data_IF_137886139567
#
_entry.id   IF_137886139567
#
_cell.length_a   1.000
_cell.length_b   1.000
_cell.length_c   1.000
_cell.angle_alpha   90.00
_cell.angle_beta   90.00
_cell.angle_gamma   90.00
#
_symmetry.space_group_name_H-M   'P 1'
#
loop_
_entity.id
_entity.type
_entity.pdbx_description
1 polymer ?
#
# COMPACT_ATOMS: atom_id res chain seq x y z
N UNK A 1 -3.64 1.80 -24.84
CA UNK A 1 -4.80 1.76 -23.80
C UNK A 1 -4.46 3.22 -23.41
N UNK A 2 -5.83 4.33 -23.20
CA UNK A 2 -5.93 5.45 -23.25
C UNK A 2 -5.81 5.73 -21.30
N UNK A 3 -4.90 6.19 -20.80
CA UNK A 3 -4.82 6.50 -19.24
C UNK A 3 -6.18 6.62 -18.94
N UNK A 4 -6.97 7.86 -19.33
CA UNK A 4 -8.18 7.95 -19.05
C UNK A 4 -9.49 7.18 -19.10
N UNK A 5 -9.10 6.31 -19.85
CA UNK A 5 -10.41 5.13 -20.06
C UNK A 5 -9.57 3.52 -19.16
N UNK A 6 -8.72 4.11 -18.29
CA UNK A 6 -8.06 3.07 -17.36
C UNK A 6 -8.48 3.79 -15.67
N UNK A 7 -8.70 4.91 -15.73
CA UNK A 7 -9.32 5.56 -14.46
C UNK A 7 -10.65 5.11 -14.16
N UNK A 8 -11.36 5.22 -14.98
CA UNK A 8 -12.93 5.31 -14.91
C UNK A 8 -13.55 3.58 -15.01
N UNK A 9 -12.62 2.91 -15.61
CA UNK A 9 -12.46 1.19 -15.22
C UNK A 9 -12.58 1.15 -13.67
N UNK A 10 -10.98 1.99 -12.92
CA UNK A 10 -10.75 1.30 -11.72
C UNK A 10 -11.72 1.94 -10.35
N UNK A 11 -12.29 3.19 -11.31
CA UNK A 11 -13.45 3.54 -9.93
C UNK A 11 -14.58 2.63 -10.03
N UNK A 12 -14.65 2.04 -11.42
CA UNK A 12 -16.12 1.09 -11.11
C UNK A 12 -15.99 -0.36 -10.26
N UNK A 13 -14.55 -0.36 -10.25
CA UNK A 13 -13.83 -1.53 -9.18
C UNK A 13 -14.04 -1.32 -7.42
N UNK A 14 -13.90 0.13 -7.80
CA UNK A 14 -13.96 0.63 -5.92
C UNK A 14 -15.15 0.37 -5.22
N UNK A 15 -16.35 0.62 -5.82
CA UNK A 15 -17.64 0.50 -5.56
C UNK A 15 -18.17 -1.00 -5.23
N UNK A 16 -17.37 -1.65 -5.66
CA UNK A 16 -17.82 -3.33 -5.26
C UNK A 16 -17.58 -3.48 -3.92
N UNK A 17 -16.21 -2.73 -2.95
CA UNK A 17 -15.75 -3.61 -2.25
C UNK A 17 -15.86 -3.19 -0.64
N UNK A 18 -16.62 -1.93 -0.26
CA UNK A 18 -16.60 -2.18 0.75
C UNK A 18 -17.19 -2.85 1.74
N UNK A 19 -17.68 -3.95 1.58
CA UNK A 19 -18.34 -4.64 2.71
C UNK A 19 -17.46 -6.12 3.22
N UNK A 20 -16.50 -6.44 3.06
CA UNK A 20 -15.75 -7.09 3.30
C UNK A 20 -14.47 -7.34 4.02
N UNK A 21 -13.84 -6.25 4.53
CA UNK A 21 -12.90 -6.35 5.30
C UNK A 21 -12.80 -6.87 6.81
N UNK A 22 -14.37 -7.06 7.53
CA UNK A 22 -14.02 -7.05 8.52
C UNK A 22 -14.03 -8.81 9.38
N UNK A 23 -13.65 -9.77 8.43
CA UNK A 23 -13.24 -11.20 9.18
C UNK A 23 -12.50 -11.09 8.03
N UNK A 24 -11.05 -10.72 7.29
CA UNK A 24 -9.73 -11.37 6.66
C UNK A 24 -9.66 -12.71 7.85
N UNK A 25 -9.53 -14.01 7.15
CA UNK A 25 -9.01 -15.46 7.35
C UNK A 25 -7.82 -15.69 6.76
N UNK A 26 -7.74 -16.73 6.68
CA UNK A 26 -6.72 -17.94 6.45
C UNK A 26 -7.19 -18.88 5.16
N UNK A 27 -8.66 -18.28 4.85
CA UNK A 27 -9.47 -18.84 3.80
C UNK A 27 -9.26 -17.33 2.63
N UNK A 28 -9.46 -16.75 3.16
CA UNK A 28 -8.84 -15.44 2.02
C UNK A 28 -7.57 -15.30 1.20
N UNK A 29 -7.94 -16.05 -0.19
CA UNK A 29 -6.84 -15.70 -0.81
C UNK A 29 -7.02 -14.53 -2.10
N UNK A 30 -6.01 -14.11 -1.76
CA UNK A 30 -5.62 -12.28 -2.58
C UNK A 30 -4.21 -12.48 -3.32
N UNK A 31 -4.73 -11.93 -4.43
CA UNK A 31 -3.34 -11.76 -5.25
C UNK A 31 -3.16 -10.07 -5.26
N UNK A 32 -1.98 -10.25 -5.27
CA UNK A 32 -1.40 -8.57 -5.44
C UNK A 32 -0.78 -8.11 -6.26
N UNK A 33 -1.04 -7.19 -7.47
CA UNK A 33 -0.21 -7.10 -8.51
C UNK A 33 0.64 -5.72 -8.42
N UNK A 34 1.89 -5.75 -7.98
CA UNK A 34 3.13 -4.32 -8.19
C UNK A 34 3.62 -4.30 -6.86
N UNK A 35 4.67 -5.41 -6.62
CA UNK A 35 5.56 -5.24 -5.47
C UNK A 35 6.37 -4.07 -5.14
N UNK A 36 5.80 -2.86 -5.35
CA UNK A 36 6.41 -1.49 -4.78
C UNK A 36 5.76 -1.45 -3.90
N UNK A 37 6.22 -0.24 -3.38
CA UNK A 37 6.31 0.40 -1.22
C UNK A 37 4.45 -0.03 -1.10
N UNK A 38 3.56 0.44 -2.30
CA UNK A 38 2.31 0.20 -1.64
C UNK A 38 1.48 -1.03 -1.80
N UNK A 39 2.21 -1.66 -2.64
CA UNK A 39 1.50 -3.43 -3.12
C UNK A 39 2.24 -3.98 -2.06
N UNK A 40 3.77 -3.93 -1.23
CA UNK A 40 4.30 -4.56 -0.57
C UNK A 40 3.39 -4.19 0.68
N UNK A 41 3.41 -3.08 1.40
CA UNK A 41 2.52 -2.58 2.43
C UNK A 41 1.43 -3.41 2.89
N UNK A 42 0.58 -3.18 1.43
CA UNK A 42 -0.82 -3.97 1.17
C UNK A 42 -0.83 -5.50 1.89
N UNK A 43 0.01 -6.09 0.95
CA UNK A 43 0.79 -7.60 1.15
C UNK A 43 1.14 -7.36 2.75
N UNK A 44 1.85 -7.35 2.96
CA UNK A 44 1.29 -7.00 4.64
C UNK A 44 0.82 -7.04 5.65
N UNK A 45 -0.07 -5.96 5.65
CA UNK A 45 -1.17 -5.34 6.38
C UNK A 45 -2.40 -6.97 6.33
N UNK A 46 -2.60 -7.01 5.06
CA UNK A 46 -3.14 -8.39 4.94
C UNK A 46 -2.78 -9.95 5.23
N UNK A 47 -1.30 -9.78 4.65
CA UNK A 47 -0.66 -11.33 5.70
C UNK A 47 -1.12 -11.38 7.27
N UNK A 48 -0.82 -9.85 7.78
CA UNK A 48 -1.02 -10.33 9.06
C UNK A 48 -2.46 -10.33 10.06
N UNK A 49 -3.19 -9.84 8.67
CA UNK A 49 -4.51 -10.07 8.98
C UNK A 49 -5.18 -11.77 8.60
N UNK A 50 -4.06 -12.62 8.19
CA UNK A 50 -4.35 -13.85 7.96
C UNK A 50 -4.78 -14.33 6.79
N UNK A 51 -4.84 -13.65 5.42
CA UNK A 51 -4.85 -13.81 4.21
C UNK A 51 -3.85 -14.98 3.67
N UNK A 52 -4.07 -15.83 3.05
CA UNK A 52 -3.46 -15.94 2.29
C UNK A 52 -2.75 -15.23 0.81
N UNK A 53 -1.52 -14.55 0.87
CA UNK A 53 -1.48 -13.40 -0.14
C UNK A 53 -0.29 -14.42 -1.41
N UNK A 54 -0.74 -13.70 -2.55
CA UNK A 54 -0.01 -14.37 -3.53
C UNK A 54 0.86 -12.33 -3.88
N UNK A 55 1.59 -12.19 -3.90
CA UNK A 55 2.74 -10.77 -4.35
C UNK A 55 3.05 -11.15 -5.76
N UNK A 56 2.60 -10.40 -6.89
CA UNK A 56 3.12 -10.43 -8.10
C UNK A 56 3.97 -9.52 -8.03
N UNK A 57 5.16 -9.49 -8.79
CA UNK A 57 5.57 -8.16 -9.87
C UNK A 57 6.47 -8.92 -10.89
N UNK A 58 6.22 -7.71 -12.25
CA UNK A 58 6.61 -7.69 -13.03
C UNK A 58 8.44 -8.23 -13.33
N UNK A 59 8.83 -7.60 -12.69
CA UNK A 59 10.00 -7.34 -12.63
C UNK A 59 10.41 -8.37 -11.07
N UNK A 60 11.44 -6.93 -10.47
CA UNK A 60 12.11 -7.53 -9.05
C UNK A 60 11.12 -6.63 -8.07
N UNK A 61 11.13 -6.95 -6.54
CA UNK A 61 10.58 -5.58 -5.66
C UNK A 61 11.20 -5.01 -5.89
N UNK A 62 10.61 -3.56 -5.86
CA UNK A 62 10.78 -2.23 -6.01
C UNK A 62 11.31 -1.82 -6.77
N UNK A 63 11.53 -2.43 -8.27
CA UNK A 63 12.06 -2.52 -9.45
C UNK A 63 11.74 -0.82 -10.15
N UNK A 64 10.41 -0.36 -9.90
CA UNK A 64 9.96 0.78 -10.55
C UNK A 64 10.40 2.11 -9.80
N UNK A 65 9.20 3.24 -9.74
CA UNK A 65 9.00 4.05 -8.94
C UNK A 65 9.73 4.09 -7.49
N UNK A 66 9.19 2.98 -6.80
CA UNK A 66 9.30 2.90 -5.35
C UNK A 66 11.13 3.11 -4.77
N UNK A 67 12.00 1.86 -5.59
CA UNK A 67 13.37 1.35 -5.50
C UNK A 67 13.79 2.93 -5.97
N UNK A 68 13.65 3.41 -7.05
CA UNK A 68 14.05 5.01 -7.87
C UNK A 68 13.89 6.25 -7.14
N UNK A 69 13.73 6.50 -5.70
CA UNK A 69 12.84 7.24 -5.65
C UNK A 69 13.67 7.88 -4.22
N UNK A 70 13.74 8.87 -3.97
CA UNK A 70 15.10 9.64 -2.84
C UNK A 70 14.46 9.18 -1.54
N UNK A 71 13.28 8.69 -1.28
CA UNK A 71 12.88 8.25 -0.35
C UNK A 71 12.57 8.99 0.50
N UNK A 72 12.34 10.07 0.67
CA UNK A 72 12.07 11.28 1.83
C UNK A 72 10.99 11.35 2.26
N UNK A 73 10.47 10.51 3.89
CA UNK A 73 9.60 10.33 4.52
C UNK A 73 9.51 11.73 5.53
N UNK A 74 8.44 12.60 5.25
CA UNK A 74 8.55 13.79 5.69
C UNK A 74 6.93 14.20 6.09
N UNK A 75 6.53 15.18 7.48
CA UNK A 75 5.41 15.91 7.49
C UNK A 75 5.57 17.53 7.41
N UNK A 76 6.83 18.05 7.16
CA UNK A 76 6.70 19.64 7.14
C UNK A 76 6.30 20.53 6.42
N UNK A 77 6.77 21.46 7.23
CA UNK A 77 5.51 22.68 6.75
C UNK A 77 6.10 23.46 5.24
N UNK A 78 5.10 24.04 4.76
CA UNK A 78 4.00 23.55 4.59
C UNK A 78 3.33 22.71 3.76
N UNK A 79 2.93 21.54 4.22
CA UNK A 79 2.15 20.46 3.43
C UNK A 79 0.88 20.67 3.57
N UNK A 80 0.10 21.08 2.30
CA UNK A 80 -1.39 21.38 2.62
C UNK A 80 -2.33 20.78 1.40
N UNK A 81 -3.79 20.08 1.44
CA UNK A 81 -4.11 20.22 2.57
C UNK A 81 -4.09 19.48 3.98
N UNK A 82 -4.44 20.29 5.21
CA UNK A 82 -4.53 19.62 6.31
C UNK A 82 -4.57 17.45 6.48
N UNK A 83 -5.17 17.31 5.74
CA UNK A 83 -5.73 16.26 5.46
C UNK A 83 -4.37 15.18 4.49
N UNK A 84 -3.38 15.61 3.48
CA UNK A 84 -2.90 15.21 3.32
C UNK A 84 -1.25 15.82 3.63
N UNK A 85 -1.04 16.53 4.77
CA UNK A 85 -0.68 16.50 6.15
C UNK A 85 -0.29 15.41 6.61
N UNK A 86 -1.70 15.13 7.33
CA UNK A 86 -2.35 14.18 8.63
C UNK A 86 -1.84 13.36 7.89
N UNK A 87 -1.72 12.31 6.88
CA UNK A 87 -1.58 11.62 5.75
C UNK A 87 -0.01 11.40 6.30
N UNK A 88 0.72 12.23 6.20
CA UNK A 88 2.15 12.21 5.84
C UNK A 88 2.60 11.80 7.17
N UNK A 89 2.25 12.64 8.51
CA UNK A 89 2.34 12.46 9.67
C UNK A 89 1.96 10.96 10.32
N UNK A 90 1.08 10.38 9.89
CA UNK A 90 0.63 8.78 10.07
C UNK A 90 1.52 7.57 9.28
N UNK A 91 2.37 8.17 8.11
CA UNK A 91 3.00 7.50 7.27
C UNK A 91 4.33 7.58 7.51
N UNK A 92 4.56 8.58 8.57
CA UNK A 92 5.75 8.44 9.69
C UNK A 92 5.73 7.23 10.91
N UNK A 93 4.31 8.28 11.65
CA UNK A 93 4.44 7.02 12.75
C UNK A 93 4.33 5.56 12.35
N UNK A 94 3.60 5.48 11.45
CA UNK A 94 3.88 3.83 10.24
C UNK A 94 5.19 3.23 10.37
N UNK A 95 6.10 3.92 9.61
CA UNK A 95 7.18 3.58 9.77
C UNK A 95 7.96 3.39 10.60
N UNK A 96 8.18 4.24 11.35
CA UNK A 96 8.87 3.71 12.95
C UNK A 96 8.15 2.66 13.70
N UNK A 97 6.89 2.36 13.69
CA UNK A 97 6.50 1.53 14.25
C UNK A 97 7.02 -0.34 13.33
N UNK A 98 6.66 0.01 11.67
CA UNK A 98 7.55 -1.04 11.23
C UNK A 98 8.39 -1.71 11.67
N UNK A 99 9.82 -0.43 11.92
CA UNK A 99 11.02 -0.97 11.83
C UNK A 99 11.43 -1.92 13.58
N UNK A 100 10.54 -1.90 14.26
CA UNK A 100 10.24 -2.05 14.96
C UNK A 100 9.51 -3.52 14.90
N UNK A 101 8.70 -3.57 14.66
CA UNK A 101 7.79 -5.18 14.04
C UNK A 101 8.89 -5.63 13.83
N UNK A 102 9.81 -5.66 12.28
CA UNK A 102 10.12 -6.33 11.67
C UNK A 102 11.68 -6.53 12.26
N UNK A 103 11.63 -6.13 13.11
CA UNK A 103 13.54 -6.41 14.04
C UNK A 103 14.48 -5.89 13.22
N UNK A 104 14.34 -4.56 12.23
CA UNK A 104 15.24 -3.72 11.58
C UNK A 104 16.35 -3.38 13.01
N UNK A 105 17.21 -3.89 14.06
CA UNK A 105 17.91 -3.03 15.24
C UNK A 105 18.82 -3.68 15.37
#
# INVERSE_FOLDING_TARGET
MNRRSFSKFLTLLAIFSSKSLGNISNRDKIIIIGAGIIGTTIAYELSKMGAEVTLIDKESPASGASGSSFSWINATYPKKPYSYNLLSQLGIDVYKNLEKEINLN
#
